data_IF_796598780169
#
_entry.id   IF_796598780169
#
_cell.length_a   1.000
_cell.length_b   1.000
_cell.length_c   1.000
_cell.angle_alpha   90.00
_cell.angle_beta   90.00
_cell.angle_gamma   90.00
#
_symmetry.space_group_name_H-M   'P 1'
#
loop_
_entity.id
_entity.type
_entity.pdbx_description
1 polymer ?
#
# COMPACT_ATOMS: atom_id res chain seq x y z
N UNK A 1 5.02 -22.76 -7.35
CA UNK A 1 4.94 -22.59 -5.94
C UNK A 1 6.38 -21.41 -6.12
N UNK A 2 6.25 -20.30 -5.64
CA UNK A 2 7.38 -19.36 -5.22
C UNK A 2 8.28 -19.58 -4.06
N UNK A 3 9.37 -19.32 -4.24
CA UNK A 3 10.27 -19.15 -2.37
C UNK A 3 9.30 -18.71 -1.79
N UNK A 4 8.38 -17.90 -2.07
CA UNK A 4 8.10 -17.06 -0.86
C UNK A 4 6.63 -17.63 -0.05
N UNK A 5 6.20 -18.67 -0.95
CA UNK A 5 4.71 -19.26 -0.87
C UNK A 5 5.39 -20.31 -0.41
N UNK A 6 6.49 -21.22 -0.32
CA UNK A 6 7.12 -22.15 0.65
C UNK A 6 7.27 -21.95 1.96
N UNK A 7 7.60 -20.54 2.11
CA UNK A 7 8.24 -20.01 2.90
C UNK A 7 6.97 -19.96 4.16
N UNK A 8 6.20 -19.26 3.71
CA UNK A 8 4.46 -18.87 3.76
C UNK A 8 3.81 -20.23 4.34
N UNK A 9 3.96 -21.39 3.79
CA UNK A 9 3.77 -22.31 4.07
C UNK A 9 4.20 -22.70 5.13
N UNK A 10 5.84 -23.11 5.32
CA UNK A 10 6.20 -23.52 6.74
C UNK A 10 6.08 -22.98 7.96
N UNK A 11 6.00 -21.17 7.67
CA UNK A 11 5.48 -20.68 8.57
C UNK A 11 4.23 -21.30 9.40
N UNK A 12 3.12 -20.93 8.57
CA UNK A 12 1.78 -21.11 8.54
C UNK A 12 1.42 -22.50 9.28
N UNK A 13 2.34 -24.17 9.14
CA UNK A 13 2.14 -24.75 9.08
C UNK A 13 2.69 -25.09 10.99
N UNK A 14 3.63 -23.87 10.92
CA UNK A 14 4.83 -24.16 12.41
C UNK A 14 3.69 -23.52 13.50
N UNK A 15 2.85 -22.22 13.13
CA UNK A 15 2.34 -21.98 14.01
C UNK A 15 1.03 -22.90 14.30
N UNK A 16 0.73 -23.45 13.34
CA UNK A 16 -0.26 -24.21 13.21
C UNK A 16 -0.22 -25.18 14.64
N UNK A 17 0.63 -25.94 14.17
CA UNK A 17 1.67 -26.79 14.89
C UNK A 17 1.69 -26.23 16.12
N UNK A 18 2.18 -25.14 16.60
CA UNK A 18 2.19 -25.04 18.36
C UNK A 18 1.04 -24.12 18.86
N UNK A 19 0.26 -23.49 17.87
CA UNK A 19 -0.78 -22.84 18.66
C UNK A 19 -2.27 -23.80 17.54
N UNK A 20 -2.70 -25.02 17.83
CA UNK A 20 -3.40 -25.45 17.42
C UNK A 20 -5.30 -24.90 17.51
N UNK A 21 -5.36 -24.10 18.07
CA UNK A 21 -6.37 -23.09 18.51
C UNK A 21 -6.23 -21.50 17.55
N UNK A 22 -5.12 -21.71 16.53
CA UNK A 22 -5.03 -20.34 15.35
C UNK A 22 -5.97 -20.37 14.46
N UNK A 23 -5.77 -19.50 13.40
CA UNK A 23 -6.83 -19.88 12.14
C UNK A 23 -6.10 -20.84 11.61
N UNK A 24 -6.59 -21.36 10.40
CA UNK A 24 -6.21 -22.61 9.25
C UNK A 24 -5.08 -22.02 8.78
N UNK A 25 -4.35 -23.09 7.76
CA UNK A 25 -2.78 -23.22 7.70
C UNK A 25 -3.07 -21.98 6.40
N UNK A 26 -4.45 -22.36 5.92
CA UNK A 26 -4.69 -21.78 4.28
C UNK A 26 -5.12 -20.17 4.72
N UNK A 27 -5.36 -19.82 5.74
CA UNK A 27 -5.98 -18.39 6.22
C UNK A 27 -4.53 -18.00 6.73
N UNK A 28 -3.72 -18.16 7.58
CA UNK A 28 -2.22 -18.30 7.50
C UNK A 28 -1.29 -17.89 6.90
N UNK A 29 -1.48 -18.59 5.47
CA UNK A 29 -0.23 -18.79 4.50
C UNK A 29 -0.80 -17.72 3.44
N UNK A 30 -1.89 -16.81 3.58
CA UNK A 30 -2.37 -16.19 2.76
C UNK A 30 -1.95 -14.58 3.28
N UNK A 31 -1.88 -14.50 5.21
CA UNK A 31 -1.52 -13.10 5.38
C UNK A 31 -0.47 -13.37 5.41
N UNK A 32 0.61 -14.25 5.62
CA UNK A 32 1.99 -14.52 5.57
C UNK A 32 2.60 -14.26 4.44
N UNK A 33 1.93 -14.85 3.31
CA UNK A 33 1.96 -14.17 1.82
C UNK A 33 2.45 -12.75 1.42
N UNK A 34 1.13 -12.48 2.32
CA UNK A 34 0.94 -10.33 2.22
C UNK A 34 1.88 -10.07 3.00
N UNK A 35 2.11 -10.12 4.13
CA UNK A 35 3.52 -9.75 4.78
C UNK A 35 4.59 -9.91 4.40
N UNK A 36 4.94 -11.42 4.05
CA UNK A 36 6.63 -11.34 3.44
C UNK A 36 7.13 -10.49 2.21
N UNK A 37 5.51 -10.77 1.31
CA UNK A 37 5.30 -9.38 0.00
C UNK A 37 5.93 -8.02 0.57
N UNK A 38 5.17 -7.66 1.68
CA UNK A 38 5.58 -6.63 2.05
C UNK A 38 6.81 -5.81 2.95
N UNK A 39 7.09 -6.80 3.32
CA UNK A 39 8.62 -6.70 4.05
C UNK A 39 9.82 -6.88 2.94
N UNK A 40 9.59 -7.74 1.85
CA UNK A 40 10.63 -7.58 0.42
C UNK A 40 10.38 -6.06 0.04
N UNK A 41 9.11 -5.50 -0.52
CA UNK A 41 9.05 -4.32 -0.88
C UNK A 41 10.01 -3.29 -0.22
N UNK A 42 9.78 -3.45 1.77
CA UNK A 42 10.15 -2.40 2.55
C UNK A 42 11.46 -2.38 2.48
N UNK A 43 12.55 -4.00 2.31
CA UNK A 43 13.76 -3.79 2.56
C UNK A 43 14.33 -3.39 1.13
N UNK A 44 14.00 -3.23 0.00
CA UNK A 44 14.12 -3.22 -1.21
C UNK A 44 14.09 -1.13 -1.21
N UNK A 45 13.28 -0.38 -0.56
CA UNK A 45 13.38 0.94 -0.30
C UNK A 45 14.39 1.22 0.70
N UNK A 46 14.58 0.53 2.00
CA UNK A 46 15.33 0.92 2.67
C UNK A 46 17.13 0.84 2.29
N UNK A 47 17.36 -0.12 1.89
CA UNK A 47 18.32 -0.62 0.43
C UNK A 47 18.71 0.81 -0.08
N UNK A 48 17.98 0.82 -0.76
CA UNK A 48 18.27 2.39 -1.68
C UNK A 48 18.44 3.41 -1.02
N UNK A 49 17.36 3.48 -0.06
CA UNK A 49 17.56 4.47 0.86
C UNK A 49 19.09 4.78 2.04
N UNK A 50 19.07 3.76 2.56
CA UNK A 50 20.44 3.94 3.28
C UNK A 50 21.54 3.82 2.32
N UNK A 51 21.73 3.96 0.66
CA UNK A 51 22.64 4.47 -0.02
C UNK A 51 22.68 5.86 -0.35
N UNK A 52 21.46 6.64 -0.37
CA UNK A 52 21.26 7.91 -0.87
C UNK A 52 21.32 8.60 0.44
N UNK A 53 21.07 8.11 1.71
CA UNK A 53 21.03 8.61 2.64
C UNK A 53 19.58 9.40 3.82
N UNK A 54 18.44 8.35 2.94
CA UNK A 54 17.11 9.14 3.44
C UNK A 54 16.43 8.43 3.53
N UNK A 55 16.72 7.63 4.96
CA UNK A 55 16.07 6.41 5.70
C UNK A 55 15.16 6.68 6.34
N UNK A 56 15.10 7.70 7.22
CA UNK A 56 13.80 7.69 7.85
C UNK A 56 12.75 8.22 7.02
N UNK A 57 12.96 8.85 5.49
CA UNK A 57 11.95 9.14 4.46
C UNK A 57 11.30 7.76 4.07
N UNK A 58 12.22 7.42 4.18
CA UNK A 58 11.97 5.96 3.02
C UNK A 58 11.19 4.91 3.93
N UNK A 59 11.43 4.98 5.18
CA UNK A 59 10.73 3.87 6.82
C UNK A 59 9.19 4.94 6.49
N UNK A 60 9.20 5.92 7.02
CA UNK A 60 8.15 6.38 7.14
C UNK A 60 7.35 6.13 5.93
N UNK A 61 7.53 6.60 4.62
CA UNK A 61 6.55 6.07 3.53
C UNK A 61 6.70 4.92 2.98
N UNK A 62 7.24 3.73 3.80
CA UNK A 62 7.15 2.30 3.21
C UNK A 62 6.23 1.86 4.38
N UNK A 63 5.83 3.12 5.83
CA UNK A 63 4.63 2.64 6.60
C UNK A 63 3.20 3.28 6.30
N UNK A 64 3.84 4.39 6.08
CA UNK A 64 2.19 5.52 5.31
C UNK A 64 1.69 4.89 3.88
N UNK A 65 2.56 4.58 3.12
CA UNK A 65 1.72 3.76 1.75
C UNK A 65 1.01 2.63 2.20
N UNK A 66 1.19 2.05 2.59
CA UNK A 66 0.24 0.32 2.95
C UNK A 66 -0.63 0.58 3.98
N UNK A 67 -0.59 1.53 4.92
CA UNK A 67 -1.63 2.09 5.62
C UNK A 67 -2.02 3.17 5.08
N UNK A 68 -2.15 3.80 4.26
CA UNK A 68 -3.39 4.38 2.99
C UNK A 68 -4.32 3.63 2.52
N UNK A 69 -3.35 2.78 1.56
CA UNK A 69 -3.51 1.48 1.16
C UNK A 69 -5.01 0.80 1.51
N UNK A 70 -4.32 0.50 2.75
CA UNK A 70 -5.52 -0.30 3.19
C UNK A 70 -6.50 -0.01 3.91
N UNK A 71 -7.16 1.05 3.47
CA UNK A 71 -8.27 2.12 4.00
C UNK A 71 -8.66 2.54 2.36
N UNK A 72 -7.80 2.65 1.84
CA UNK A 72 -7.77 3.53 0.63
C UNK A 72 -8.66 2.06 -0.42
N UNK A 73 -7.75 0.97 -0.64
CA UNK A 73 -7.82 0.22 -1.89
C UNK A 73 -6.90 0.63 -2.93
N UNK A 74 -7.40 0.29 -4.13
CA UNK A 74 -6.21 0.29 -5.04
C UNK A 74 -6.18 -0.82 -6.26
N UNK A 75 -5.24 -1.01 -7.14
CA UNK A 75 -5.03 -1.58 -8.42
C UNK A 75 -4.68 -2.80 -7.92
N UNK A 76 -5.00 -3.94 -8.20
CA UNK A 76 -3.73 -5.55 -7.35
C UNK A 76 -3.57 -5.95 -8.90
N UNK A 77 -2.25 -6.32 -9.08
CA UNK A 77 -1.42 -7.10 -9.94
C UNK A 77 -1.85 -8.22 -9.75
N UNK A 78 -1.79 -9.45 -10.59
CA UNK A 78 -1.73 -10.84 -10.57
C UNK A 78 -0.54 -11.44 -10.05
N UNK A 79 0.70 -10.54 -10.31
CA UNK A 79 1.85 -11.19 -10.02
C UNK A 79 2.54 -10.30 -8.54
N UNK A 80 3.08 -11.33 -7.60
CA UNK A 80 3.40 -10.32 -6.80
C UNK A 80 4.20 -9.90 -6.58
N UNK A 81 5.69 -10.41 -7.48
CA UNK A 81 6.49 -9.76 -8.25
C UNK A 81 6.71 -8.49 -8.58
N UNK A 82 6.08 -8.24 -9.12
CA UNK A 82 5.42 -7.34 -10.60
C UNK A 82 5.09 -5.99 -8.97
N UNK A 83 3.77 -6.69 -8.35
CA UNK A 83 3.68 -5.81 -7.59
C UNK A 83 4.66 -5.35 -6.19
N UNK A 84 5.31 -6.03 -5.77
CA UNK A 84 6.45 -5.82 -4.93
C UNK A 84 7.11 -4.53 -5.52
N UNK A 85 7.72 -4.40 -6.86
CA UNK A 85 8.60 -3.49 -7.92
C UNK A 85 8.12 -2.10 -7.65
N UNK A 86 7.03 -2.38 -8.27
CA UNK A 86 6.24 -1.22 -8.60
C UNK A 86 5.60 -0.16 -7.62
N UNK A 87 5.01 -1.44 -6.49
CA UNK A 87 5.06 -0.77 -5.02
C UNK A 87 6.58 0.40 -4.14
N UNK A 88 7.88 -0.56 -4.90
CA UNK A 88 8.51 -0.06 -4.29
C UNK A 88 8.95 1.46 -5.19
N UNK A 89 9.02 1.29 -6.50
CA UNK A 89 9.08 1.97 -7.21
C UNK A 89 8.07 3.49 -6.98
N UNK A 90 7.12 3.38 -6.35
CA UNK A 90 5.96 4.13 -5.78
C UNK A 90 6.32 5.12 -5.03
N UNK A 91 7.01 4.43 -3.73
CA UNK A 91 7.41 4.64 -2.40
C UNK A 91 8.93 5.69 -2.80
N UNK A 92 9.84 4.87 -3.66
CA UNK A 92 10.88 5.45 -4.12
C UNK A 92 10.80 6.63 -4.96
N UNK A 93 10.09 7.25 -5.77
CA UNK A 93 9.54 8.40 -6.50
C UNK A 93 8.87 9.24 -5.24
N UNK A 94 8.34 8.91 -4.52
CA UNK A 94 7.76 9.70 -3.32
C UNK A 94 8.61 10.47 -2.24
N UNK A 95 10.16 9.45 -2.16
CA UNK A 95 10.82 10.06 -1.37
C UNK A 95 11.77 11.31 -2.02
N UNK A 96 12.13 10.88 -3.06
CA UNK A 96 12.76 11.57 -4.02
C UNK A 96 12.31 12.62 -5.02
N UNK A 97 11.35 12.75 -5.32
CA UNK A 97 11.03 14.04 -5.93
C UNK A 97 10.57 14.87 -5.08
N UNK A 98 11.37 15.76 -6.01
CA UNK A 98 11.59 17.17 -4.98
C UNK A 98 9.72 17.80 -5.03
N UNK A 99 9.19 18.04 -4.03
CA UNK A 99 8.16 19.09 -3.64
C UNK A 99 8.23 20.02 -2.66
N UNK A 100 8.02 20.92 -2.83
CA UNK A 100 7.46 22.09 -2.23
C UNK A 100 6.17 21.99 -1.32
N UNK A 101 5.74 22.23 -0.12
CA UNK A 101 4.73 22.08 0.53
C UNK A 101 3.52 23.05 -0.24
N UNK A 102 4.03 24.43 0.34
CA UNK A 102 3.05 25.46 0.15
C UNK A 102 2.87 25.43 -1.35
N UNK A 103 3.31 25.20 -2.41
CA UNK A 103 3.00 25.19 -3.94
C UNK A 103 2.26 24.03 -4.49
N UNK A 104 3.61 23.00 -4.59
CA UNK A 104 3.05 21.64 -5.08
C UNK A 104 2.21 20.66 -4.56
N UNK A 105 2.76 20.20 -2.70
CA UNK A 105 2.33 19.32 -2.11
C UNK A 105 1.07 20.13 -1.55
N UNK A 106 0.28 21.14 -1.71
CA UNK A 106 -0.96 21.33 -0.79
C UNK A 106 -2.08 21.12 -1.95
N UNK A 107 -1.47 21.38 -2.94
CA UNK A 107 -2.57 21.02 -4.37
C UNK A 107 -2.27 19.41 -4.62
N UNK A 108 -1.09 18.55 -4.40
CA UNK A 108 -1.01 17.18 -4.41
C UNK A 108 -2.40 16.96 -3.37
N UNK A 109 -2.15 17.13 -2.23
CA UNK A 109 -2.54 16.88 -0.97
C UNK A 109 -4.43 17.19 -1.18
N UNK A 110 -4.87 17.92 -1.90
CA UNK A 110 -6.04 18.42 -2.11
C UNK A 110 -6.74 17.78 -3.36
N UNK A 111 -5.70 17.20 -4.06
CA UNK A 111 -6.29 16.28 -5.17
C UNK A 111 -5.99 14.66 -4.71
N UNK A 112 -5.83 14.63 -3.97
CA UNK A 112 -5.63 13.63 -3.09
C UNK A 112 -7.05 13.35 -2.79
N UNK A 113 -7.56 14.20 -1.34
CA UNK A 113 -8.75 13.58 -1.03
C UNK A 113 -9.50 13.94 -2.12
N UNK A 114 -9.64 14.25 -2.84
CA UNK A 114 -10.89 14.42 -4.25
C UNK A 114 -11.15 13.53 -5.02
N UNK A 115 -9.81 12.79 -4.95
CA UNK A 115 -9.62 11.49 -5.67
C UNK A 115 -10.49 10.56 -4.69
N UNK A 116 -9.80 10.38 -3.27
CA UNK A 116 -10.32 9.16 -2.57
C UNK A 116 -11.42 9.71 -2.06
N UNK A 117 -12.32 10.38 -2.45
CA UNK A 117 -13.62 10.82 -2.07
C UNK A 117 -15.03 10.21 -2.88
N UNK A 118 -14.18 10.62 -4.06
CA UNK A 118 -14.61 9.81 -5.80
C UNK A 118 -15.11 7.92 -5.60
N UNK A 119 -13.23 7.95 -5.27
CA UNK A 119 -12.55 6.75 -5.84
C UNK A 119 -12.42 5.30 -4.31
N UNK A 120 -12.61 5.74 -3.33
CA UNK A 120 -12.33 4.72 -2.17
C UNK A 120 -13.57 4.43 -1.43
N UNK A 121 -13.92 3.27 -1.01
CA UNK A 121 -12.91 2.47 -1.63
C UNK A 121 -12.47 2.06 -2.62
N UNK A 122 -11.75 1.34 -3.45
CA UNK A 122 -11.20 0.74 -4.45
C UNK A 122 -10.42 -0.69 -4.51
N UNK A 123 -11.02 -1.10 -5.64
CA UNK A 123 -10.56 -2.61 -5.59
C UNK A 123 -11.26 -3.47 -4.54
N UNK A 124 -12.59 -3.12 -3.38
CA UNK A 124 -12.73 -4.25 -2.57
C UNK A 124 -13.91 -5.31 -3.16
N UNK A 125 -14.44 -5.23 -4.18
CA UNK A 125 -14.66 -6.62 -4.67
C UNK A 125 -14.43 -7.90 -4.29
N UNK A 126 -13.29 -7.90 -4.12
CA UNK A 126 -12.36 -9.16 -3.25
C UNK A 126 -12.50 -9.35 -2.12
N UNK A 127 -12.91 -7.67 -1.09
CA UNK A 127 -12.77 -8.23 0.28
C UNK A 127 -13.81 -9.08 0.82
N UNK A 128 -13.82 -9.55 1.98
CA UNK A 128 -15.21 -10.00 2.78
C UNK A 128 -15.84 -9.04 4.21
N UNK A 129 -15.43 -7.72 3.31
CA UNK A 129 -15.69 -6.68 4.02
C UNK A 129 -17.51 -5.89 3.81
N UNK A 130 -18.20 -6.11 4.63
CA UNK A 130 -20.05 -5.75 4.36
C UNK A 130 -19.45 -4.42 3.91
N UNK A 131 -20.06 -4.04 2.87
CA UNK A 131 -20.90 -2.35 2.35
C UNK A 131 -20.71 -1.87 3.09
N UNK A 132 -21.50 -1.65 4.33
CA UNK A 132 -21.93 -0.67 5.04
C UNK A 132 -20.71 -0.14 5.87
N UNK A 133 -19.53 -1.05 5.38
CA UNK A 133 -18.56 -0.27 6.20
C UNK A 133 -17.23 0.81 5.93
N UNK A 134 -17.73 0.44 3.87
CA UNK A 134 -17.58 1.22 2.92
C UNK A 134 -17.55 3.05 3.04
N UNK A 135 -18.46 3.87 3.52
CA UNK A 135 -18.04 4.88 4.22
C UNK A 135 -17.40 5.43 5.35
N UNK A 136 -17.26 4.38 6.53
CA UNK A 136 -16.07 4.50 7.49
C UNK A 136 -14.40 4.52 6.90
N UNK A 137 -14.21 3.71 6.11
CA UNK A 137 -13.02 3.07 5.18
C UNK A 137 -12.58 4.49 4.64
N UNK A 138 -13.64 5.27 3.72
CA UNK A 138 -13.76 6.18 3.25
C UNK A 138 -12.88 7.47 3.92
N UNK A 139 -13.63 7.76 5.31
CA UNK A 139 -13.75 8.49 6.22
C UNK A 139 -12.17 8.56 6.74
N UNK A 140 -11.67 7.19 7.10
CA UNK A 140 -10.17 7.07 7.54
C UNK A 140 -9.24 7.30 6.51
N UNK A 141 -9.55 6.77 5.08
CA UNK A 141 -8.36 7.08 3.92
C UNK A 141 -8.41 8.67 3.95
N UNK A 142 -9.64 9.87 3.98
CA UNK A 142 -9.58 10.93 3.76
C UNK A 142 -8.72 11.57 4.86
N UNK A 143 -8.79 11.63 5.92
CA UNK A 143 -8.46 11.45 7.66
C UNK A 143 -6.97 11.75 7.49
N UNK A 144 -6.31 10.26 7.05
CA UNK A 144 -5.17 10.28 6.89
C UNK A 144 -4.80 10.99 5.94
N UNK A 145 -5.21 11.46 5.16
CA UNK A 145 -4.26 12.53 4.29
C UNK A 145 -4.42 14.02 4.90
N UNK A 146 -5.51 14.21 5.43
CA UNK A 146 -6.09 15.26 5.60
C UNK A 146 -5.09 16.08 7.40
N UNK A 147 -4.46 15.16 7.79
CA UNK A 147 -3.46 15.00 8.95
C UNK A 147 -2.02 15.73 7.95
N UNK A 148 -1.47 15.37 6.90
CA UNK A 148 -0.96 16.06 6.47
C UNK A 148 -0.38 17.78 5.96
N UNK A 149 -2.63 18.21 6.21
CA UNK A 149 -2.03 19.25 5.78
C UNK A 149 -1.76 20.53 7.15
N UNK A 150 -1.69 19.31 8.47
CA UNK A 150 -0.97 20.06 9.45
C UNK A 150 0.32 19.98 9.91
N UNK A 151 0.70 18.55 9.18
CA UNK A 151 2.29 18.24 9.07
C UNK A 151 2.80 19.09 8.25
N UNK A 152 2.36 19.20 6.95
CA UNK A 152 3.26 19.78 6.01
C UNK A 152 4.29 19.50 5.37
N UNK A 153 4.45 17.78 5.45
CA UNK A 153 5.26 17.10 5.15
C UNK A 153 5.19 16.78 3.72
N UNK A 154 6.14 17.19 2.93
CA UNK A 154 6.43 17.50 1.32
C UNK A 154 6.10 16.25 0.54
N UNK A 155 7.33 15.12 1.05
CA UNK A 155 7.00 13.68 0.24
C UNK A 155 5.62 12.92 0.53
N UNK A 156 5.16 13.32 1.99
CA UNK A 156 4.14 12.59 1.87
C UNK A 156 2.76 12.85 1.33
N UNK A 157 3.01 14.40 0.67
CA UNK A 157 2.23 14.84 -0.49
C UNK A 157 2.13 13.81 -1.72
N UNK A 158 3.45 13.84 -2.24
CA UNK A 158 3.53 13.19 -3.22
C UNK A 158 3.15 11.59 -2.94
N UNK A 159 3.71 10.93 -1.96
CA UNK A 159 3.33 9.43 -1.52
C UNK A 159 1.77 9.00 -1.42
N UNK A 160 0.98 9.80 -0.40
CA UNK A 160 -0.63 10.00 -0.78
C UNK A 160 -1.47 10.00 -2.10
N UNK A 161 -0.24 11.22 -2.85
CA UNK A 161 -1.32 11.18 -4.13
C UNK A 161 -1.03 10.21 -5.00
N UNK A 162 0.12 9.38 -5.07
CA UNK A 162 0.21 8.49 -6.00
C UNK A 162 -0.50 7.10 -5.40
N UNK A 163 -0.44 6.94 -4.11
CA UNK A 163 -1.59 6.06 -3.58
C UNK A 163 -2.65 6.24 -3.98
N UNK A 164 -3.52 7.89 -4.29
CA UNK A 164 -4.57 8.10 -4.39
C UNK A 164 -5.08 7.50 -6.15
N UNK A 165 -3.84 7.64 -6.81
CA UNK A 165 -4.04 7.37 -8.27
C UNK A 165 -4.07 6.07 -8.48
N UNK A 166 -3.66 5.12 -7.45
CA UNK A 166 -4.18 3.46 -7.60
C UNK A 166 -5.47 3.61 -7.67
N UNK A 167 -6.24 4.32 -7.14
CA UNK A 167 -7.63 3.96 -6.88
C UNK A 167 -8.70 4.34 -8.24
N UNK A 168 -8.14 4.54 -8.98
CA UNK A 168 -8.71 4.72 -10.57
C UNK A 168 -9.43 3.20 -10.92
N UNK A 169 -10.54 3.17 -10.48
CA UNK A 169 -11.51 1.73 -11.36
C UNK A 169 -10.50 1.27 -13.11
N UNK A 170 -10.18 2.48 -13.50
CA UNK A 170 -10.14 2.12 -15.53
C UNK A 170 -8.39 1.11 -15.39
N UNK A 171 -7.62 1.65 -14.22
CA UNK A 171 -6.26 1.32 -13.93
C UNK A 171 -6.39 -0.51 -13.78
N UNK A 172 -7.26 -0.92 -12.69
CA UNK A 172 -7.49 -2.26 -12.36
C UNK A 172 -7.87 -3.20 -13.81
N UNK A 173 -8.56 -2.17 -14.91
CA UNK A 173 -9.46 -2.63 -16.09
C UNK A 173 -7.97 -2.99 -17.76
N UNK A 174 -7.34 -1.88 -16.79
CA UNK A 174 -5.95 -2.04 -17.72
C UNK A 174 -4.91 -3.55 -17.44
N UNK A 175 -4.91 -3.50 -16.15
CA UNK A 175 -4.15 -4.40 -15.69
C UNK A 175 -4.75 -6.00 -16.06
N UNK A 176 -5.81 -5.71 -15.80
CA UNK A 176 -6.64 -7.31 -15.85
C UNK A 176 -6.43 -7.81 -17.69
N UNK A 177 -6.35 -6.56 -18.46
CA UNK A 177 -6.36 -6.62 -19.94
C UNK A 177 -4.91 -7.34 -20.54
N UNK A 178 -3.67 -6.59 -19.70
CA UNK A 178 -2.65 -7.06 -19.51
C UNK A 178 -2.00 -8.31 -19.12
N UNK A 179 -3.05 -8.79 -18.27
CA UNK A 179 -2.72 -10.35 -17.59
C UNK A 179 -1.64 -9.60 -16.87
N UNK A 180 -1.35 -8.75 -16.35
CA UNK A 180 -0.48 -8.50 -15.14
C UNK A 180 -0.61 -8.05 -14.01
#
# INVERSE_FOLDING_TARGET
MTYVDRFATYLAESIRHNKPESSSVAVLRYALIALINQAITMAIVLVVAAITGDILKALAASLLFPLLRNYSGGFHFQNATLCNWITAAFVLVSVYVPVDFWYNGIILSGATVVILLLNAPAGIKRSRIDKKHFPVLKLVAVGIVSINFFLQIPFVSVLFFIQALTTFPFLQRIVDKLKL
#
